data_IF_747284973797
#
_entry.id   IF_747284973797
#
_cell.length_a   1.000
_cell.length_b   1.000
_cell.length_c   1.000
_cell.angle_alpha   90.00
_cell.angle_beta   90.00
_cell.angle_gamma   90.00
#
_symmetry.space_group_name_H-M   'P 1'
#
loop_
_entity.id
_entity.type
_entity.pdbx_description
1 polymer ?
#
# COMPACT_ATOMS: atom_id res chain seq x y z
N UNK A 1 1.92 -15.80 2.74
CA UNK A 1 3.12 -15.21 2.33
C UNK A 1 3.39 -16.30 1.57
N UNK A 2 3.63 -17.77 1.38
CA UNK A 2 4.23 -18.64 -0.13
C UNK A 2 2.88 -18.54 -1.14
N UNK A 3 1.55 -18.51 -1.06
CA UNK A 3 0.91 -18.76 -1.85
C UNK A 3 1.02 -17.28 -2.75
N UNK A 4 1.22 -16.40 -2.00
CA UNK A 4 1.52 -14.89 -2.80
C UNK A 4 2.76 -15.17 -3.68
N UNK A 5 3.51 -15.86 -3.45
CA UNK A 5 4.73 -15.90 -4.31
C UNK A 5 4.55 -16.89 -5.23
N UNK A 6 4.38 -17.81 -4.95
CA UNK A 6 3.46 -18.87 -6.14
C UNK A 6 2.74 -17.93 -7.12
N UNK A 7 1.56 -17.20 -6.65
CA UNK A 7 0.85 -16.76 -7.35
C UNK A 7 1.22 -16.03 -8.00
N UNK A 8 2.63 -14.74 -7.94
CA UNK A 8 3.25 -14.14 -8.32
C UNK A 8 4.32 -14.72 -9.30
N UNK A 9 4.85 -15.79 -8.97
CA UNK A 9 5.72 -16.44 -9.81
C UNK A 9 4.98 -16.80 -10.83
N UNK A 10 4.10 -17.59 -10.77
CA UNK A 10 3.17 -18.21 -11.91
C UNK A 10 2.79 -17.19 -13.05
N UNK A 11 2.19 -16.27 -12.55
CA UNK A 11 1.59 -15.05 -13.06
C UNK A 11 2.90 -13.98 -14.07
N UNK A 12 3.97 -13.95 -13.90
CA UNK A 12 5.39 -13.59 -14.12
C UNK A 12 5.77 -14.39 -14.99
N UNK A 13 5.75 -15.67 -14.57
CA UNK A 13 6.49 -16.69 -15.72
C UNK A 13 5.66 -17.09 -16.89
N UNK A 14 4.44 -16.68 -16.66
CA UNK A 14 2.73 -17.45 -17.51
C UNK A 14 3.52 -15.85 -18.56
N UNK A 15 3.59 -14.82 -18.12
CA UNK A 15 3.53 -13.17 -18.68
C UNK A 15 4.51 -13.10 -19.76
N UNK A 16 5.49 -13.68 -19.12
CA UNK A 16 7.13 -13.54 -19.79
C UNK A 16 7.16 -14.31 -21.12
N UNK A 17 6.18 -15.45 -21.51
CA UNK A 17 5.80 -16.21 -22.07
C UNK A 17 4.90 -16.31 -22.90
N UNK A 18 4.12 -15.44 -22.61
CA UNK A 18 3.13 -14.69 -23.81
C UNK A 18 3.61 -13.42 -24.38
N UNK A 19 4.33 -12.29 -23.56
CA UNK A 19 5.18 -11.23 -24.37
C UNK A 19 6.92 -11.90 -25.22
N UNK A 20 7.28 -12.97 -24.99
CA UNK A 20 8.48 -13.58 -25.90
C UNK A 20 8.16 -12.97 -27.21
N UNK A 21 6.93 -13.46 -27.77
CA UNK A 21 7.00 -12.96 -29.51
C UNK A 21 7.26 -11.61 -29.62
N UNK A 22 6.97 -10.91 -29.16
CA UNK A 22 6.55 -9.36 -28.86
C UNK A 22 7.74 -7.98 -28.15
N UNK A 23 8.11 -8.69 -27.24
CA UNK A 23 9.50 -8.02 -26.16
C UNK A 23 10.72 -8.91 -25.99
N UNK A 24 11.16 -9.92 -27.18
CA UNK A 24 11.76 -11.22 -26.65
C UNK A 24 13.00 -10.79 -25.76
N UNK A 25 13.79 -9.61 -25.80
CA UNK A 25 14.90 -9.18 -24.96
C UNK A 25 14.68 -9.25 -23.20
N UNK A 26 13.56 -8.32 -23.26
CA UNK A 26 12.89 -8.24 -21.57
C UNK A 26 12.25 -9.54 -21.42
N UNK A 27 11.39 -10.00 -22.32
CA UNK A 27 11.00 -11.54 -21.59
C UNK A 27 11.65 -12.39 -21.05
N UNK A 28 12.85 -12.02 -22.18
CA UNK A 28 13.91 -13.40 -21.86
C UNK A 28 14.50 -13.25 -20.26
N UNK A 29 14.82 -11.99 -20.74
CA UNK A 29 15.32 -11.65 -19.15
C UNK A 29 14.80 -12.23 -17.96
N UNK A 30 13.34 -11.61 -17.98
CA UNK A 30 12.70 -11.78 -16.86
C UNK A 30 12.27 -13.45 -16.49
N UNK A 31 12.52 -14.09 -17.74
CA UNK A 31 12.20 -15.78 -17.41
C UNK A 31 13.81 -16.21 -16.83
N UNK A 32 14.87 -15.77 -17.44
CA UNK A 32 15.96 -16.24 -16.81
C UNK A 32 16.15 -15.76 -15.23
N UNK A 33 15.97 -14.58 -14.83
CA UNK A 33 15.80 -14.14 -13.68
C UNK A 33 15.13 -14.88 -12.40
N UNK A 34 14.05 -15.31 -13.27
CA UNK A 34 12.94 -16.41 -12.32
C UNK A 34 13.24 -17.27 -12.38
N UNK A 35 13.64 -18.21 -13.62
CA UNK A 35 13.17 -20.04 -13.52
C UNK A 35 14.46 -20.02 -13.51
N UNK A 36 15.71 -19.86 -14.63
CA UNK A 36 16.99 -20.55 -14.58
C UNK A 36 18.11 -19.77 -13.58
N UNK A 37 17.54 -18.73 -13.04
CA UNK A 37 18.42 -18.47 -11.48
C UNK A 37 17.69 -19.63 -10.09
N UNK A 38 16.75 -20.29 -10.47
CA UNK A 38 16.06 -20.97 -9.03
C UNK A 38 16.17 -22.43 -9.61
N UNK A 39 16.03 -23.09 -10.95
CA UNK A 39 16.22 -23.88 -11.22
C UNK A 39 17.22 -24.38 -12.35
N UNK A 40 18.46 -24.86 -12.15
CA UNK A 40 19.33 -24.77 -13.32
C UNK A 40 19.05 -26.51 -14.09
N UNK A 41 18.53 -27.27 -13.75
CA UNK A 41 18.13 -28.08 -15.34
C UNK A 41 16.99 -27.19 -16.33
N UNK A 42 16.42 -26.14 -15.69
CA UNK A 42 15.07 -25.45 -16.90
C UNK A 42 16.07 -24.85 -18.29
N UNK A 43 14.71 -24.59 -19.05
CA UNK A 43 15.19 -24.72 -20.41
C UNK A 43 15.36 -23.48 -20.36
N UNK A 44 16.85 -23.05 -21.12
CA UNK A 44 17.90 -22.04 -21.05
C UNK A 44 16.98 -20.44 -21.06
N UNK A 45 15.94 -20.42 -22.42
CA UNK A 45 15.10 -19.44 -22.36
C UNK A 45 14.05 -19.48 -22.69
N UNK A 46 13.28 -18.68 -22.81
CA UNK A 46 11.43 -18.55 -22.62
C UNK A 46 11.63 -18.57 -24.16
N UNK A 47 11.90 -18.29 -25.48
CA UNK A 47 12.16 -18.64 -26.63
C UNK A 47 11.87 -20.46 -27.26
N UNK A 48 12.27 -20.92 -25.86
CA UNK A 48 12.49 -22.40 -26.63
C UNK A 48 11.46 -23.20 -25.29
N UNK A 49 10.72 -22.45 -24.61
CA UNK A 49 9.46 -22.83 -23.88
C UNK A 49 8.13 -22.69 -24.48
N UNK A 50 7.35 -23.51 -24.65
CA UNK A 50 5.47 -24.05 -24.99
C UNK A 50 5.39 -22.84 -24.65
N UNK A 51 4.17 -22.18 -25.77
CA UNK A 51 3.60 -21.29 -25.31
C UNK A 51 2.58 -21.54 -24.64
N UNK A 52 1.93 -20.58 -23.61
CA UNK A 52 1.10 -21.16 -22.38
C UNK A 52 -0.31 -21.55 -22.62
N UNK A 53 -1.02 -22.00 -22.37
CA UNK A 53 -2.38 -22.97 -22.62
C UNK A 53 -2.73 -22.60 -21.25
N UNK A 54 -4.32 -22.19 -21.58
CA UNK A 54 -5.29 -21.80 -20.44
C UNK A 54 -5.92 -23.02 -19.45
N UNK A 55 -5.56 -22.90 -18.07
CA UNK A 55 -6.81 -23.88 -17.47
C UNK A 55 -7.81 -23.57 -16.86
N UNK A 56 -8.77 -23.65 -18.02
CA UNK A 56 -10.52 -22.73 -17.65
C UNK A 56 -11.18 -23.11 -16.67
N UNK A 57 -10.50 -24.40 -15.98
CA UNK A 57 -10.91 -24.94 -14.35
C UNK A 57 -10.62 -24.29 -14.00
N UNK A 58 -9.60 -23.19 -13.72
CA UNK A 58 -9.12 -22.46 -12.86
C UNK A 58 -9.84 -21.15 -12.59
N UNK A 59 -10.78 -21.00 -14.03
CA UNK A 59 -11.79 -19.44 -14.26
C UNK A 59 -12.58 -19.27 -13.26
N UNK A 60 -12.63 -18.66 -12.11
CA UNK A 60 -13.74 -18.68 -11.24
C UNK A 60 -14.28 -17.37 -11.84
N UNK A 61 -15.34 -16.66 -12.22
CA UNK A 61 -16.06 -16.05 -12.88
C UNK A 61 -16.73 -15.20 -11.70
N UNK A 62 -17.39 -15.47 -10.75
CA UNK A 62 -17.77 -15.44 -9.58
C UNK A 62 -16.66 -14.42 -8.82
N UNK A 63 -15.08 -15.07 -9.02
CA UNK A 63 -14.46 -14.06 -7.61
C UNK A 63 -13.85 -12.79 -8.83
N UNK A 64 -14.03 -13.58 -10.45
CA UNK A 64 -13.26 -12.25 -11.21
C UNK A 64 -14.34 -11.16 -11.05
N UNK A 65 -15.77 -10.69 -11.00
CA UNK A 65 -16.91 -10.59 -10.86
C UNK A 65 -16.60 -9.26 -9.27
N UNK A 66 -16.50 -10.50 -8.67
CA UNK A 66 -16.46 -9.45 -7.06
C UNK A 66 -14.81 -8.64 -6.74
N UNK A 67 -13.95 -9.49 -7.56
CA UNK A 67 -12.68 -8.19 -7.47
C UNK A 67 -13.10 -6.99 -8.62
N UNK A 68 -13.42 -7.21 -9.80
CA UNK A 68 -13.98 -6.06 -10.45
C UNK A 68 -14.64 -5.16 -9.66
N UNK A 69 -16.03 -5.66 -8.69
CA UNK A 69 -16.63 -4.80 -7.73
C UNK A 69 -15.70 -3.95 -6.68
N UNK A 70 -14.48 -4.84 -5.91
CA UNK A 70 -14.10 -4.35 -4.92
C UNK A 70 -12.71 -2.97 -5.28
N UNK A 71 -12.19 -3.12 -6.87
CA UNK A 71 -11.86 -2.38 -7.68
C UNK A 71 -12.98 -0.96 -7.64
N UNK A 72 -13.82 -1.17 -8.13
CA UNK A 72 -14.65 -0.07 -8.15
C UNK A 72 -15.08 0.48 -7.14
N UNK A 73 -15.37 0.38 -5.74
CA UNK A 73 -15.68 0.03 -4.43
C UNK A 73 -13.93 1.53 -4.21
N UNK A 74 -13.09 0.57 -4.22
CA UNK A 74 -11.77 1.09 -4.00
C UNK A 74 -11.40 2.89 -4.65
N UNK A 75 -11.68 2.45 -5.77
CA UNK A 75 -11.66 3.90 -6.59
C UNK A 75 -12.88 5.34 -6.19
N UNK A 76 -14.18 4.67 -5.88
CA UNK A 76 -15.10 5.26 -5.33
C UNK A 76 -15.00 6.07 -3.96
N UNK A 77 -14.48 5.23 -3.22
CA UNK A 77 -13.61 5.41 -2.02
C UNK A 77 -12.82 6.72 -1.78
N UNK A 78 -11.56 6.67 -2.71
CA UNK A 78 -10.17 7.44 -3.16
C UNK A 78 -11.28 8.65 -3.79
N UNK A 79 -12.30 8.29 -4.72
CA UNK A 79 -12.64 10.07 -5.05
C UNK A 79 -13.43 10.60 -4.19
N UNK A 80 -14.42 10.00 -3.04
CA UNK A 80 -15.26 10.49 -1.91
C UNK A 80 -13.52 11.16 -1.23
N UNK A 81 -12.68 10.36 -0.67
CA UNK A 81 -11.57 10.85 -0.18
C UNK A 81 -11.25 12.29 -0.85
N UNK A 82 -10.78 12.41 -2.15
CA UNK A 82 -10.17 13.12 -2.72
C UNK A 82 -10.85 14.33 -2.58
N UNK A 83 -12.68 14.72 -2.74
CA UNK A 83 -13.72 15.12 -2.58
C UNK A 83 -13.41 15.86 -1.01
N UNK A 84 -13.51 15.31 -0.24
CA UNK A 84 -13.17 15.71 1.33
C UNK A 84 -11.85 16.53 1.19
N UNK A 85 -10.97 16.38 0.70
CA UNK A 85 -9.45 17.00 0.77
C UNK A 85 -8.56 15.25 1.43
N UNK A 86 -8.81 14.84 1.79
CA UNK A 86 -8.20 13.48 2.76
C UNK A 86 -7.85 12.67 2.38
N UNK A 87 -6.02 12.56 2.38
CA UNK A 87 -5.44 11.66 1.95
C UNK A 87 -5.39 10.51 1.98
N UNK A 88 -5.47 9.21 1.26
CA UNK A 88 -4.88 8.13 1.62
C UNK A 88 -4.56 7.25 2.52
N UNK A 89 -3.20 7.94 2.73
CA UNK A 89 -2.20 7.58 3.78
C UNK A 89 -2.97 7.94 5.14
N UNK A 90 -4.02 9.20 5.24
CA UNK A 90 -4.77 9.42 6.64
C UNK A 90 -6.01 7.91 7.08
N UNK A 91 -5.61 7.35 7.97
CA UNK A 91 -6.29 6.32 8.03
C UNK A 91 -7.59 7.01 8.61
N UNK A 92 -8.92 6.55 8.56
CA UNK A 92 -10.27 7.02 8.37
C UNK A 92 -10.76 5.58 9.57
N UNK A 93 -12.01 5.70 9.86
CA UNK A 93 -12.33 4.85 10.65
C UNK A 93 -13.18 4.13 10.22
N UNK A 94 -14.20 4.38 8.81
CA UNK A 94 -14.85 3.75 8.32
C UNK A 94 -15.42 4.05 7.16
N UNK A 95 -15.69 3.36 5.88
CA UNK A 95 -16.59 3.30 4.78
C UNK A 95 -17.66 2.73 4.53
N UNK A 96 -18.64 3.09 4.39
CA UNK A 96 -19.91 2.58 4.32
C UNK A 96 -20.21 2.62 2.50
N UNK A 97 -20.27 1.00 2.23
CA UNK A 97 -20.46 0.26 0.73
C UNK A 97 -22.26 0.30 0.59
N UNK A 98 -22.79 0.63 -0.52
CA UNK A 98 -24.23 0.20 -1.17
C UNK A 98 -23.76 -0.32 -2.45
N UNK A 99 -24.56 -1.89 -2.49
CA UNK A 99 -24.38 -2.57 -3.53
C UNK A 99 -25.94 -2.94 -4.26
N UNK A 100 -25.27 -3.63 -5.45
CA UNK A 100 -26.93 -3.85 -5.79
C UNK A 100 -27.58 -5.24 -5.25
N UNK A 101 -27.26 -6.28 -5.11
CA UNK A 101 -27.79 -7.36 -4.46
C UNK A 101 -27.09 -8.23 -3.51
N UNK A 102 -27.51 -8.91 -2.48
CA UNK A 102 -26.99 -9.95 -1.89
C UNK A 102 -25.97 -10.63 -2.05
N UNK A 103 -25.85 -11.22 -3.43
CA UNK A 103 -24.60 -11.94 -3.75
C UNK A 103 -23.08 -11.05 -4.38
N UNK A 104 -23.77 -9.52 -4.42
CA UNK A 104 -22.49 -9.00 -4.41
C UNK A 104 -22.03 -8.77 -3.30
N UNK A 105 -22.41 -8.00 -2.43
CA UNK A 105 -22.40 -8.14 -0.79
C UNK A 105 -21.45 -9.34 -0.26
N UNK A 106 -21.76 -10.51 -0.58
CA UNK A 106 -21.47 -12.06 -0.30
C UNK A 106 -19.85 -12.17 -1.27
N UNK A 107 -19.93 -11.72 -2.37
CA UNK A 107 -18.34 -11.73 -3.14
C UNK A 107 -17.48 -10.59 -1.97
N UNK A 108 -18.10 -9.46 -2.44
CA UNK A 108 -16.98 -8.42 -1.32
C UNK A 108 -16.52 -8.71 0.14
N UNK A 109 -17.49 -9.29 0.54
CA UNK A 109 -17.37 -10.34 1.89
C UNK A 109 -15.81 -11.21 2.02
N UNK A 110 -15.45 -11.99 1.03
CA UNK A 110 -14.71 -12.53 0.63
C UNK A 110 -13.09 -11.22 0.31
N UNK A 111 -13.38 -9.91 0.17
CA UNK A 111 -12.53 -9.10 -0.33
C UNK A 111 -12.48 -8.25 0.92
N UNK A 112 -13.04 -8.25 1.79
CA UNK A 112 -12.92 -6.83 2.59
C UNK A 112 -11.51 -6.31 3.20
N UNK A 113 -10.59 -7.16 3.42
CA UNK A 113 -9.16 -6.91 4.04
C UNK A 113 -8.40 -6.11 3.02
N UNK A 114 -8.66 -6.32 1.70
CA UNK A 114 -8.22 -5.95 0.44
C UNK A 114 -8.58 -3.93 0.08
N UNK A 115 -10.14 -3.84 0.29
CA UNK A 115 -10.49 -3.06 0.28
C UNK A 115 -10.75 -2.12 1.70
N UNK A 116 -10.06 -2.94 2.98
CA UNK A 116 -9.75 -2.23 4.20
C UNK A 116 -8.15 -1.59 3.60
N UNK A 117 -7.08 -2.18 3.01
CA UNK A 117 -6.19 -1.55 3.05
C UNK A 117 -5.62 -0.91 1.74
N UNK A 118 -6.55 -1.01 0.93
CA UNK A 118 -6.33 -0.01 -0.90
C UNK A 118 -7.24 1.16 0.29
N UNK A 119 -8.48 1.21 0.53
CA UNK A 119 -8.44 2.21 0.95
C UNK A 119 -7.89 3.29 2.33
N UNK A 120 -7.27 1.98 3.14
CA UNK A 120 -6.58 2.63 4.96
C UNK A 120 -8.05 3.12 5.84
N UNK A 121 -8.65 2.48 5.82
CA UNK A 121 -10.09 2.56 6.61
C UNK A 121 -9.82 1.11 7.85
N UNK A 122 -10.68 1.57 8.85
CA UNK A 122 -10.74 0.51 9.37
C UNK A 122 -11.72 -0.75 9.56
N UNK A 123 -12.88 -0.02 9.03
CA UNK A 123 -14.04 -1.09 8.64
C UNK A 123 -14.41 -0.64 7.59
N UNK A 124 -15.17 -1.46 6.87
CA UNK A 124 -16.20 -1.65 5.69
C UNK A 124 -17.39 -1.83 6.46
N UNK A 125 -18.83 -1.26 6.32
CA UNK A 125 -20.43 -1.41 6.67
C UNK A 125 -20.66 -1.50 5.42
N UNK A 126 -21.94 -2.71 5.21
CA UNK A 126 -23.02 -2.32 4.05
C UNK A 126 -24.19 -1.69 4.56
N UNK A 127 -24.01 -0.76 4.34
CA UNK A 127 -25.54 -0.33 4.52
C UNK A 127 -26.33 0.52 3.31
N UNK A 128 -27.61 0.90 3.39
CA UNK A 128 -28.15 2.14 2.44
C UNK A 128 -27.80 3.37 3.12
N UNK A 129 -27.41 3.92 1.41
CA UNK A 129 -26.49 5.01 1.44
C UNK A 129 -27.80 5.90 1.28
N UNK A 130 -28.75 6.36 1.83
CA UNK A 130 -29.69 7.31 2.01
C UNK A 130 -29.17 8.61 2.55
N UNK A 131 -29.62 9.77 2.59
CA UNK A 131 -29.08 11.06 3.14
C UNK A 131 -28.03 10.65 4.00
N UNK A 132 -27.01 10.37 3.79
CA UNK A 132 -26.15 10.67 4.79
C UNK A 132 -25.70 11.94 4.78
N UNK A 133 -25.04 12.28 6.30
CA UNK A 133 -24.87 13.73 6.64
C UNK A 133 -23.51 14.01 5.79
N UNK A 134 -23.55 14.77 5.36
CA UNK A 134 -22.68 15.38 4.58
C UNK A 134 -21.58 16.21 5.21
N UNK A 135 -21.90 16.60 6.48
CA UNK A 135 -20.52 17.40 7.21
C UNK A 135 -20.06 16.01 7.80
N UNK A 136 -20.02 14.65 7.48
CA UNK A 136 -19.55 13.54 8.35
C UNK A 136 -18.80 12.53 6.96
N UNK A 137 -19.87 12.47 5.96
CA UNK A 137 -19.38 11.61 5.19
C UNK A 137 -19.30 12.68 4.10
N UNK A 138 -17.96 12.20 3.21
CA UNK A 138 -18.12 12.26 1.73
C UNK A 138 -18.42 11.12 0.66
N UNK A 139 -19.56 11.41 -0.39
CA UNK A 139 -19.94 10.32 -0.92
C UNK A 139 -19.28 10.19 -2.58
N UNK A 140 -19.31 9.46 -3.22
CA UNK A 140 -18.99 8.82 -4.49
C UNK A 140 -19.78 7.56 -4.78
N UNK A 141 -20.31 7.67 -5.87
CA UNK A 141 -21.27 6.53 -6.60
C UNK A 141 -21.05 6.21 -7.91
N UNK A 142 -21.48 5.43 -8.67
CA UNK A 142 -20.94 4.51 -9.90
C UNK A 142 -21.73 3.99 -10.29
N UNK A 143 -22.65 3.95 -11.06
CA UNK A 143 -23.83 3.37 -11.33
C UNK A 143 -24.95 2.35 -9.92
N UNK A 144 -25.36 1.32 -9.91
CA UNK A 144 -25.74 0.81 -8.86
C UNK A 144 -24.89 0.74 -7.18
N UNK A 145 -23.45 1.13 -7.22
CA UNK A 145 -22.42 1.13 -6.36
C UNK A 145 -22.43 2.29 -5.74
N UNK A 146 -22.61 2.95 -4.29
CA UNK A 146 -22.08 3.69 -3.88
C UNK A 146 -21.18 3.39 -2.08
N UNK A 147 -20.29 4.95 -2.21
CA UNK A 147 -19.32 4.55 -1.17
C UNK A 147 -18.94 5.91 -0.63
N UNK A 148 -19.45 5.87 0.79
CA UNK A 148 -19.63 7.05 1.88
C UNK A 148 -18.28 6.93 2.99
N UNK A 149 -17.43 7.43 2.67
CA UNK A 149 -15.88 8.15 3.48
C UNK A 149 -16.46 8.66 4.92
N UNK A 150 -16.40 7.97 5.75
CA UNK A 150 -16.36 8.69 7.45
C UNK A 150 -15.19 10.06 7.44
N UNK A 151 -15.07 10.86 7.68
CA UNK A 151 -14.19 11.83 7.35
C UNK A 151 -13.75 12.62 8.64
N UNK A 152 -14.63 12.31 9.26
CA UNK A 152 -14.40 12.53 11.07
C UNK A 152 -13.14 12.10 11.76
N UNK A 153 -12.00 13.01 11.98
CA UNK A 153 -10.79 12.43 12.75
C UNK A 153 -10.95 12.24 14.07
N UNK A 154 -10.50 11.26 14.51
CA UNK A 154 -10.08 11.14 16.32
C UNK A 154 -8.87 11.58 16.21
N UNK A 155 -8.30 12.20 17.28
CA UNK A 155 -7.07 12.12 17.81
C UNK A 155 -6.22 11.19 17.30
N UNK A 156 -6.74 10.04 17.70
CA UNK A 156 -5.74 8.68 17.02
C UNK A 156 -5.57 8.38 16.18
N UNK A 157 -6.72 8.49 15.05
CA UNK A 157 -6.62 8.44 13.78
C UNK A 157 -5.50 9.71 13.03
N UNK A 158 -5.77 11.05 13.90
CA UNK A 158 -4.86 11.90 13.27
C UNK A 158 -3.30 11.67 13.46
N UNK A 159 -2.86 10.86 14.91
CA UNK A 159 -1.72 10.62 15.75
C UNK A 159 -0.97 9.53 14.51
N UNK A 160 -1.95 8.43 13.95
CA UNK A 160 -1.37 7.62 13.01
C UNK A 160 -0.99 8.01 11.56
N UNK A 161 -2.01 8.90 11.16
CA UNK A 161 -2.00 9.65 9.76
C UNK A 161 -0.49 9.68 9.81
N UNK A 162 0.11 10.92 10.95
CA UNK A 162 1.35 11.90 10.85
C UNK A 162 2.12 10.58 11.26
N UNK A 163 1.81 9.59 12.00
CA UNK A 163 3.46 8.88 12.15
C UNK A 163 3.09 7.59 10.65
N UNK A 164 2.53 7.52 9.99
CA UNK A 164 2.31 7.06 8.82
C UNK A 164 3.06 8.13 7.76
N UNK A 165 2.89 9.80 7.35
CA UNK A 165 3.67 10.51 6.83
C UNK A 165 5.46 10.72 7.38
N UNK A 166 5.61 10.56 8.57
CA UNK A 166 6.68 10.62 8.96
C UNK A 166 7.51 8.87 8.35
N UNK A 167 7.02 8.29 8.28
CA UNK A 167 7.39 7.07 7.87
C UNK A 167 7.94 7.33 6.37
N UNK A 168 6.76 7.68 5.50
CA UNK A 168 6.82 7.96 4.27
C UNK A 168 8.58 8.95 4.20
N UNK A 169 8.42 10.26 4.72
CA UNK A 169 9.25 11.06 4.73
C UNK A 169 10.85 10.17 5.18
N UNK A 170 11.01 9.21 5.99
CA UNK A 170 12.18 8.58 6.50
C UNK A 170 12.49 7.92 5.33
N UNK A 171 11.27 6.98 4.62
CA UNK A 171 11.51 5.85 3.64
C UNK A 171 12.25 6.74 1.88
N UNK A 172 11.38 8.16 1.99
CA UNK A 172 12.25 8.72 0.42
C UNK A 172 13.52 9.41 0.99
N UNK A 173 13.89 9.75 2.02
CA UNK A 173 14.90 10.12 2.28
C UNK A 173 16.45 8.94 2.36
N UNK A 174 15.50 7.43 2.69
CA UNK A 174 16.68 6.44 2.70
C UNK A 174 16.87 6.62 1.26
N UNK A 175 15.80 6.56 0.08
CA UNK A 175 15.93 6.09 -1.50
C UNK A 175 16.98 7.73 -1.97
N UNK A 176 16.80 8.61 -1.42
CA UNK A 176 17.09 9.90 -1.89
C UNK A 176 19.23 9.72 -1.23
N UNK A 177 18.98 9.33 -0.36
CA UNK A 177 20.66 9.01 0.03
C UNK A 177 21.20 7.58 -0.51
N UNK A 178 20.36 6.93 -1.43
CA UNK A 178 21.29 5.72 -2.26
C UNK A 178 21.34 4.42 -0.98
N UNK A 179 20.68 4.69 -0.15
CA UNK A 179 20.56 3.67 0.88
C UNK A 179 19.96 2.46 0.02
N UNK A 180 20.95 0.92 0.98
CA UNK A 180 20.04 -0.65 0.10
C UNK A 180 18.59 -0.48 0.53
N UNK A 181 17.83 -1.74 0.02
CA UNK A 181 16.27 -1.64 0.72
C UNK A 181 16.52 -2.55 1.97
N UNK A 182 17.49 -3.21 2.39
CA UNK A 182 17.86 -4.22 3.35
C UNK A 182 18.72 -3.18 4.62
N UNK A 183 19.41 -2.39 3.90
CA UNK A 183 20.02 -1.37 5.16
C UNK A 183 19.31 -0.86 6.26
N UNK A 184 19.73 -1.07 7.47
CA UNK A 184 19.53 -0.47 8.24
C UNK A 184 19.83 0.98 9.11
N UNK A 185 19.48 1.47 9.99
CA UNK A 185 19.86 3.41 9.96
C UNK A 185 18.82 3.11 11.22
N UNK A 186 19.85 4.59 11.69
CA UNK A 186 19.31 5.11 12.88
C UNK A 186 18.93 6.70 12.50
N UNK A 187 17.63 7.05 12.93
CA UNK A 187 17.33 7.99 12.41
C UNK A 187 17.10 9.29 13.89
N UNK A 188 17.75 10.37 13.93
CA UNK A 188 17.56 11.36 14.69
C UNK A 188 16.28 12.04 14.05
N UNK A 189 16.28 13.01 15.32
CA UNK A 189 15.13 14.15 15.06
C UNK A 189 14.73 15.40 15.89
N UNK A 190 14.49 16.33 15.43
CA UNK A 190 14.48 17.46 16.15
C UNK A 190 13.10 18.56 15.76
N UNK A 191 12.17 18.24 16.95
CA UNK A 191 10.82 18.78 16.55
C UNK A 191 10.16 19.24 18.03
N UNK A 192 8.94 19.94 17.61
CA UNK A 192 7.97 20.15 18.82
C UNK A 192 7.41 19.12 19.67
N UNK A 193 7.30 19.40 20.53
CA UNK A 193 6.45 18.17 21.57
C UNK A 193 5.37 17.21 20.95
N UNK A 194 4.74 18.09 20.56
CA UNK A 194 3.71 17.33 19.27
C UNK A 194 4.38 16.51 19.02
N UNK A 195 5.46 16.90 17.79
CA UNK A 195 5.76 15.54 17.16
C UNK A 195 6.50 14.56 18.16
N UNK A 196 7.29 14.84 19.12
CA UNK A 196 7.74 14.13 20.47
C UNK A 196 6.46 13.30 20.34
N UNK A 197 5.65 13.49 20.91
CA UNK A 197 5.22 12.35 21.39
C UNK A 197 4.40 11.79 20.55
N UNK A 198 4.31 12.26 19.15
CA UNK A 198 4.03 11.05 17.83
C UNK A 198 4.99 10.07 17.91
N UNK A 199 6.38 10.68 17.47
CA UNK A 199 7.56 9.36 17.84
C UNK A 199 7.84 8.37 18.64
N UNK A 200 7.07 9.13 20.33
CA UNK A 200 7.71 8.14 21.17
C UNK A 200 6.22 6.96 20.98
N UNK A 201 5.13 7.54 20.75
CA UNK A 201 4.23 7.23 20.75
C UNK A 201 4.02 5.69 19.87
N UNK A 202 4.70 6.03 18.35
CA UNK A 202 4.68 5.28 17.27
C UNK A 202 5.96 4.28 16.90
N UNK A 203 6.78 4.63 17.84
CA UNK A 203 8.59 4.42 17.76
C UNK A 203 8.48 3.23 17.42
N UNK A 204 8.05 1.75 17.60
CA UNK A 204 8.11 0.51 16.96
C UNK A 204 7.35 0.44 15.85
N UNK A 205 6.24 0.54 15.24
CA UNK A 205 5.94 1.08 13.95
C UNK A 205 6.56 1.93 13.50
N UNK A 206 7.23 2.87 13.33
CA UNK A 206 8.17 3.58 12.42
C UNK A 206 9.83 3.17 12.28
N UNK A 207 10.09 2.28 13.42
CA UNK A 207 11.41 2.00 13.72
C UNK A 207 10.85 0.56 12.53
N UNK A 208 10.45 -0.57 12.62
CA UNK A 208 9.98 -1.96 11.74
C UNK A 208 9.32 -1.09 10.23
N UNK A 209 8.91 0.02 10.08
CA UNK A 209 8.00 0.17 8.55
C UNK A 209 9.89 1.21 8.00
N UNK A 210 10.60 1.49 8.77
CA UNK A 210 11.56 2.45 8.44
C UNK A 210 13.43 1.43 8.23
N UNK A 211 13.13 0.34 8.33
CA UNK A 211 14.49 -0.35 9.26
C UNK A 211 14.96 0.02 10.11
N UNK A 212 14.65 1.58 10.88
CA UNK A 212 15.58 2.32 11.90
C UNK A 212 15.67 1.32 13.76
N UNK A 213 16.91 0.93 14.13
CA UNK A 213 17.34 0.54 15.05
C UNK A 213 16.72 1.47 16.22
N UNK A 214 17.32 2.42 15.68
CA UNK A 214 17.48 3.60 16.90
C UNK A 214 16.74 5.13 16.41
N UNK A 215 15.35 5.46 16.90
CA UNK A 215 14.91 6.65 17.02
C UNK A 215 15.70 7.79 18.09
N UNK A 216 15.92 8.51 17.87
CA UNK A 216 16.74 10.31 19.22
C UNK A 216 16.38 11.08 18.80
N UNK A 217 15.85 11.75 19.92
CA UNK A 217 15.69 13.12 19.81
C UNK A 217 16.73 13.53 19.86
N UNK A 218 17.51 14.25 18.87
CA UNK A 218 18.68 14.77 19.00
C UNK A 218 19.05 15.72 17.50
N UNK A 219 20.07 16.78 17.84
CA UNK A 219 20.28 17.48 16.41
C UNK A 219 21.27 16.03 15.41
N UNK A 220 20.97 16.18 14.38
CA UNK A 220 21.14 15.17 13.68
C UNK A 220 23.01 14.93 13.50
N UNK A 221 23.89 14.05 14.03
CA UNK A 221 25.24 13.95 13.80
C UNK A 221 25.68 13.93 12.72
N UNK A 222 26.60 14.56 12.56
CA UNK A 222 27.94 14.42 10.92
C UNK A 222 28.02 13.30 10.13
N UNK A 223 27.85 13.74 9.09
CA UNK A 223 27.79 12.53 7.83
C UNK A 223 25.89 11.99 7.95
N UNK A 224 25.06 12.57 8.82
CA UNK A 224 24.07 12.02 8.57
C UNK A 224 23.38 12.83 7.24
N UNK A 225 22.69 11.75 6.51
CA UNK A 225 21.86 12.95 5.32
C UNK A 225 20.52 13.20 6.26
N UNK A 226 20.26 15.00 5.78
CA UNK A 226 19.34 15.55 6.70
C UNK A 226 18.13 16.21 5.66
N UNK A 227 17.00 16.18 5.95
CA UNK A 227 16.08 16.61 5.45
C UNK A 227 14.83 18.11 6.43
N UNK A 228 14.92 18.75 6.14
CA UNK A 228 13.48 19.35 7.07
C UNK A 228 12.43 19.25 6.65
N UNK A 229 10.92 18.99 6.86
CA UNK A 229 10.09 18.85 6.65
C UNK A 229 8.78 19.52 7.80
N UNK A 230 7.67 20.13 6.92
CA UNK A 230 6.12 20.16 7.76
C UNK A 230 5.47 19.47 7.45
N UNK A 231 4.96 18.83 8.64
CA UNK A 231 4.37 18.13 9.24
C UNK A 231 3.25 18.81 9.87
N UNK A 232 1.73 18.00 9.50
CA UNK A 232 1.02 19.10 10.22
C UNK A 232 1.02 20.45 10.68
N UNK A 233 1.48 21.55 10.05
CA UNK A 233 1.76 22.70 10.17
C UNK A 233 3.21 23.04 11.32
N UNK A 234 3.81 21.64 11.61
CA UNK A 234 4.98 21.60 12.69
C UNK A 234 6.24 21.32 11.94
N UNK A 235 7.24 22.37 12.19
CA UNK A 235 8.45 22.18 11.48
C UNK A 235 9.38 20.71 12.03
N UNK A 236 9.91 19.81 11.38
CA UNK A 236 10.59 18.49 11.98
C UNK A 236 12.25 18.93 11.07
N UNK A 237 12.83 18.23 11.74
CA UNK A 237 14.56 18.18 10.78
C UNK A 237 14.77 17.13 10.79
N UNK A 238 14.65 16.16 9.94
CA UNK A 238 15.16 14.68 10.20
C UNK A 238 16.58 14.58 9.70
N UNK A 239 17.74 13.45 10.59
CA UNK A 239 18.11 12.93 10.06
C UNK A 239 18.44 11.67 10.08
N UNK A 240 19.00 10.99 8.83
CA UNK A 240 19.39 9.14 8.74
C UNK A 240 21.04 8.99 8.58
N UNK A 241 21.25 7.63 9.09
CA UNK A 241 22.42 7.10 8.95
C UNK A 241 22.53 5.89 8.93
N UNK A 242 23.32 5.49 8.04
CA UNK A 242 23.54 3.87 8.12
C UNK A 242 23.72 3.51 9.26
N UNK A 243 23.36 2.48 10.04
CA UNK A 243 23.97 1.42 10.66
C UNK A 243 25.05 0.58 10.17
N UNK A 244 26.57 0.97 10.80
CA UNK A 244 27.30 0.27 10.53
C UNK A 244 26.98 -1.12 11.11
N UNK A 245 26.63 -1.00 12.23
CA UNK A 245 26.75 -2.62 12.86
C UNK A 245 26.12 -4.13 12.24
#
# INVERSE_FOLDING_TARGET
>A
KMAAYTTLYNCLVTLAKLLAPFVPFVADEIYRNLVCSVYPEAIESVHLTDFPVADLSKVDEKLVHATWLAMTVCSLGRAARAKAGVKVRQPLSRVLVRVRSASEREGLGKLISQILDELNVKEVEFAEIKNVDESKYAVAEEDDVCVAVDTVLTPELEAEGIAREVVRRLQTMRRSAGFNIADHIVTSYQGNDFIRRIMDGYADYIKQETLSRQIVQATPPDGSYTEKHRISGCEVMFGIKKDAA
#
